data_IF_569937425593
#
_entry.id   IF_569937425593
#
_cell.length_a   1.000
_cell.length_b   1.000
_cell.length_c   1.000
_cell.angle_alpha   90.00
_cell.angle_beta   90.00
_cell.angle_gamma   90.00
#
_symmetry.space_group_name_H-M   'P 1'
#
loop_
_entity.id
_entity.type
_entity.pdbx_description
1 polymer ?
#
# COMPACT_ATOMS: atom_id res chain seq x y z
N UNK A 1 7.53 3.23 18.92
CA UNK A 1 6.49 3.71 18.02
C UNK A 1 5.58 2.85 17.75
N UNK A 2 5.72 1.47 17.89
CA UNK A 2 4.86 0.53 18.01
C UNK A 2 3.73 0.53 18.87
N UNK A 3 3.98 0.60 19.71
CA UNK A 3 3.17 0.71 21.02
C UNK A 3 2.25 2.07 21.73
N UNK A 4 2.58 3.25 20.65
CA UNK A 4 2.05 4.05 20.76
C UNK A 4 0.86 4.21 19.77
N UNK A 5 1.20 3.24 17.95
CA UNK A 5 0.39 3.46 17.15
C UNK A 5 -0.61 2.50 17.80
N UNK A 6 -0.45 1.14 18.28
CA UNK A 6 -1.48 0.31 18.89
C UNK A 6 -2.56 1.13 19.96
N UNK A 7 -2.03 2.26 20.73
CA UNK A 7 -3.13 2.83 21.22
C UNK A 7 -3.98 3.86 20.63
N UNK A 8 -3.70 4.39 19.69
CA UNK A 8 -4.76 4.80 18.97
C UNK A 8 -5.57 3.93 17.80
N UNK A 9 -4.92 2.74 17.25
CA UNK A 9 -5.72 1.46 16.76
C UNK A 9 -6.76 1.10 17.49
N UNK A 10 -6.63 0.87 18.73
CA UNK A 10 -7.53 0.63 19.68
C UNK A 10 -8.07 1.53 20.36
N UNK A 11 -8.23 2.65 20.17
CA UNK A 11 -8.87 3.97 20.52
C UNK A 11 -10.75 3.71 19.96
N UNK A 12 -11.24 3.83 21.39
CA UNK A 12 -12.89 3.09 20.66
C UNK A 12 -13.60 4.11 19.54
N UNK A 13 -13.49 5.50 20.06
CA UNK A 13 -13.51 6.62 18.98
C UNK A 13 -13.35 6.13 17.11
N UNK A 14 -11.82 5.80 17.00
CA UNK A 14 -11.50 5.40 15.56
C UNK A 14 -11.96 4.25 15.48
N UNK A 15 -11.85 2.76 16.24
CA UNK A 15 -11.85 1.79 15.93
C UNK A 15 -13.32 1.32 15.46
N UNK A 16 -13.00 0.36 14.20
CA UNK A 16 -14.01 -0.53 14.07
C UNK A 16 -13.63 -1.97 14.44
N UNK A 17 -13.78 -2.71 14.98
CA UNK A 17 -13.62 -3.48 15.84
C UNK A 17 -12.32 -4.58 15.44
N UNK A 18 -12.68 -4.76 14.33
CA UNK A 18 -11.98 -6.10 13.23
C UNK A 18 -10.79 -5.09 12.62
N UNK A 19 -10.53 -4.30 12.68
CA UNK A 19 -9.41 -3.56 11.70
C UNK A 19 -8.24 -3.29 12.56
N UNK A 20 -8.04 -3.22 13.69
CA UNK A 20 -7.09 -3.07 15.07
C UNK A 20 -5.68 -3.46 14.46
N UNK A 21 -6.06 -5.18 14.89
CA UNK A 21 -5.05 -6.22 14.50
C UNK A 21 -4.58 -6.37 13.53
N UNK A 22 -4.50 -6.25 12.51
CA UNK A 22 -4.70 -6.15 10.62
C UNK A 22 -4.09 -5.02 10.23
N UNK A 23 -4.38 -3.88 11.22
CA UNK A 23 -3.73 -2.01 10.64
C UNK A 23 -2.19 -2.55 11.42
N UNK A 24 -2.92 -3.08 12.63
CA UNK A 24 -0.95 -3.30 13.43
C UNK A 24 -0.16 -4.07 12.59
N UNK A 25 -0.75 -5.47 12.40
CA UNK A 25 0.51 -6.33 11.50
C UNK A 25 0.56 -5.10 9.80
N UNK A 26 0.13 -4.42 9.31
CA UNK A 26 0.62 -4.03 7.88
C UNK A 26 1.94 -3.13 8.77
N UNK A 27 1.69 -2.25 9.72
CA UNK A 27 2.17 -1.55 10.09
C UNK A 27 4.02 -1.94 10.42
N UNK A 28 3.68 -2.90 11.47
CA UNK A 28 4.96 -4.05 11.26
C UNK A 28 5.74 -4.72 10.27
N UNK A 29 4.90 -4.75 9.32
CA UNK A 29 5.05 -5.52 7.94
C UNK A 29 6.41 -4.28 7.28
N UNK A 30 5.70 -3.03 7.20
CA UNK A 30 6.19 -1.79 6.94
C UNK A 30 7.21 -1.67 7.92
N UNK A 31 7.91 -1.19 8.84
CA UNK A 31 9.02 -1.63 9.87
C UNK A 31 9.79 -2.48 9.72
N UNK A 32 9.39 -3.43 9.19
CA UNK A 32 10.21 -4.84 9.48
C UNK A 32 11.05 -5.50 7.70
N UNK A 33 10.76 -3.99 6.69
CA UNK A 33 11.43 -4.11 5.92
C UNK A 33 10.62 -4.71 4.86
N UNK A 34 9.51 -4.76 4.95
CA UNK A 34 8.66 -5.47 3.41
C UNK A 34 8.55 -4.73 2.82
N UNK A 35 8.40 -5.34 1.55
CA UNK A 35 8.32 -4.85 0.30
C UNK A 35 6.97 -4.12 0.29
N UNK A 36 7.16 -2.34 -0.62
CA UNK A 36 6.49 -1.37 -0.68
C UNK A 36 4.89 -1.87 -1.57
N UNK A 37 5.67 -2.75 -2.82
CA UNK A 37 4.83 -3.11 -3.47
C UNK A 37 3.47 -4.63 -3.18
N UNK A 38 4.34 -5.08 -2.01
CA UNK A 38 3.40 -6.14 -1.64
C UNK A 38 2.45 -5.63 -0.71
N UNK A 39 3.43 -4.83 0.24
CA UNK A 39 2.35 -4.47 1.26
C UNK A 39 0.76 -3.55 0.92
N UNK A 40 1.47 -2.60 -0.81
CA UNK A 40 0.31 -2.25 -1.39
C UNK A 40 -1.05 -3.26 -1.40
N UNK A 41 -0.49 -4.18 -2.21
CA UNK A 41 -1.44 -5.46 -2.80
C UNK A 41 -1.93 -5.84 -1.79
N UNK A 42 -1.51 -5.80 -0.68
CA UNK A 42 -2.37 -6.54 0.33
C UNK A 42 -3.54 -5.65 1.09
N UNK A 43 -3.19 -4.09 1.23
CA UNK A 43 -3.87 -3.14 1.66
C UNK A 43 -5.25 -2.70 0.63
N UNK A 44 -4.97 -3.24 -0.89
CA UNK A 44 -5.83 -3.17 -1.65
C UNK A 44 -6.48 -4.56 -1.91
N UNK A 45 -6.31 -5.63 -1.33
CA UNK A 45 -6.97 -6.68 -1.38
C UNK A 45 -8.23 -7.07 -0.22
N UNK A 46 -7.37 -6.24 1.15
CA UNK A 46 -8.59 -5.99 2.10
C UNK A 46 -9.53 -4.78 1.87
N UNK A 47 -9.64 -3.70 0.71
CA UNK A 47 -10.36 -3.46 0.12
C UNK A 47 -11.59 -3.66 -0.67
N UNK A 48 -12.83 -4.40 0.20
CA UNK A 48 -13.67 -4.99 -0.62
C UNK A 48 -14.04 -4.16 -1.55
N UNK A 49 -14.41 -2.75 -1.88
CA UNK A 49 -14.56 -1.41 -3.29
C UNK A 49 -13.61 -1.96 -4.48
N UNK A 50 -12.22 -1.76 -3.92
CA UNK A 50 -11.19 -2.01 -4.64
C UNK A 50 -10.98 -3.43 -5.13
N UNK A 51 -11.18 -4.27 -4.46
CA UNK A 51 -11.54 -5.69 -4.96
C UNK A 51 -12.43 -6.30 -6.10
N UNK A 52 -13.45 -4.81 -6.15
CA UNK A 52 -14.70 -5.41 -6.89
C UNK A 52 -14.16 -5.98 -8.47
N UNK A 53 -14.39 -6.71 -9.36
CA UNK A 53 -14.09 -6.96 -10.81
C UNK A 53 -14.48 -6.08 -11.70
N UNK A 54 -15.71 -5.31 -11.30
CA UNK A 54 -16.42 -4.58 -12.16
C UNK A 54 -15.31 -3.26 -12.71
N UNK A 55 -14.21 -2.98 -12.22
CA UNK A 55 -13.48 -1.91 -12.75
C UNK A 55 -12.90 -2.76 -13.57
N UNK A 56 -12.81 -2.29 -15.04
CA UNK A 56 -11.81 -2.41 -16.22
C UNK A 56 -10.79 -3.11 -16.00
N UNK A 57 -10.12 -2.24 -15.29
CA UNK A 57 -8.50 -2.69 -15.00
C UNK A 57 -8.87 -2.55 -13.23
N UNK A 58 -8.70 -4.28 -12.45
CA UNK A 58 -8.15 -4.29 -10.86
C UNK A 58 -6.79 -3.67 -10.81
N UNK A 59 -7.17 -2.54 -9.49
CA UNK A 59 -6.12 -1.91 -9.26
C UNK A 59 -4.69 -2.86 -8.98
N UNK A 60 -4.86 -3.87 -8.30
CA UNK A 60 -3.62 -4.75 -8.20
C UNK A 60 -2.96 -5.36 -9.27
N UNK A 61 -3.44 -5.28 -10.44
CA UNK A 61 -3.05 -5.43 -11.72
C UNK A 61 -2.23 -4.12 -12.11
N UNK A 62 -2.47 -2.86 -11.88
CA UNK A 62 -1.59 -1.52 -12.00
C UNK A 62 -0.68 -1.44 -10.92
N UNK A 63 -0.37 -2.16 -10.03
CA UNK A 63 0.88 -2.49 -8.78
C UNK A 63 1.79 -3.43 -9.98
N UNK A 64 1.29 -4.53 -10.28
CA UNK A 64 2.06 -5.21 -11.05
C UNK A 64 2.98 -4.79 -11.72
N UNK A 65 1.80 -4.00 -12.89
CA UNK A 65 2.38 -3.09 -14.14
C UNK A 65 3.59 -1.84 -13.67
N UNK A 66 3.49 -1.37 -13.04
CA UNK A 66 4.35 -0.46 -12.42
C UNK A 66 5.59 -0.82 -11.71
N UNK A 67 5.50 -2.01 -10.84
CA UNK A 67 6.35 -2.53 -10.55
C UNK A 67 7.32 -3.89 -11.50
N UNK A 68 6.82 -3.97 -12.72
CA UNK A 68 7.42 -4.39 -14.30
C UNK A 68 8.06 -5.41 -13.74
N UNK A 69 9.54 -5.65 -14.58
CA UNK A 69 10.23 -6.94 -14.38
C UNK A 69 11.26 -6.71 -13.38
N UNK A 70 11.62 -5.49 -12.83
CA UNK A 70 12.35 -5.37 -11.76
C UNK A 70 12.40 -6.14 -10.85
N UNK A 71 13.78 -7.10 -11.03
CA UNK A 71 14.33 -8.29 -10.05
C UNK A 71 14.17 -8.16 -8.62
N UNK A 72 14.41 -6.51 -7.86
CA UNK A 72 14.90 -5.96 -6.55
C UNK A 72 13.14 -6.05 -6.22
N UNK A 73 12.58 -5.72 -6.60
CA UNK A 73 10.63 -5.35 -6.20
C UNK A 73 10.13 -6.79 -6.61
N UNK A 74 11.00 -7.70 -6.80
CA UNK A 74 10.41 -9.15 -6.75
C UNK A 74 10.92 -9.75 -5.20
N UNK A 75 11.58 -9.50 -4.70
CA UNK A 75 11.94 -9.38 -3.37
C UNK A 75 10.78 -9.69 -2.49
N UNK A 76 10.46 -10.06 -1.13
CA UNK A 76 10.07 -10.02 0.16
C UNK A 76 9.72 -8.95 1.18
N UNK A 77 11.53 -8.98 1.56
CA UNK A 77 12.30 -7.70 2.04
C UNK A 77 13.51 -7.18 1.11
N UNK A 78 12.89 -6.00 1.39
CA UNK A 78 13.74 -4.72 0.65
C UNK A 78 14.83 -3.92 2.19
N UNK A 79 15.87 -3.60 1.96
CA UNK A 79 16.49 -2.90 2.73
C UNK A 79 16.04 -1.25 2.63
N UNK A 80 16.47 -0.37 3.32
CA UNK A 80 15.79 1.20 3.71
C UNK A 80 15.81 1.77 2.70
N UNK A 81 17.45 1.32 1.50
CA UNK A 81 17.04 2.45 0.62
C UNK A 81 16.43 1.75 -0.51
N UNK A 82 16.19 0.49 -0.76
CA UNK A 82 15.26 -0.07 -1.43
C UNK A 82 14.14 0.33 -1.42
N UNK A 83 13.69 0.11 0.06
CA UNK A 83 12.41 0.73 0.43
C UNK A 83 11.70 2.04 -0.46
N UNK A 84 12.53 2.98 -0.18
CA UNK A 84 12.99 4.62 -0.46
C UNK A 84 12.77 4.92 -2.02
N UNK A 85 13.21 3.70 -2.94
CA UNK A 85 13.52 3.83 -4.18
C UNK A 85 12.08 3.21 -4.72
N UNK A 86 11.65 1.75 -4.35
CA UNK A 86 10.39 1.44 -4.72
C UNK A 86 9.28 2.36 -4.09
N UNK A 87 8.98 3.50 -2.65
CA UNK A 87 8.18 4.21 -2.73
C UNK A 87 7.93 5.50 -3.68
N UNK A 88 9.24 5.39 -3.85
CA UNK A 88 8.97 7.12 -5.10
C UNK A 88 8.44 6.13 -6.05
N UNK A 89 9.27 5.18 -6.75
CA UNK A 89 8.30 4.54 -8.06
C UNK A 89 6.83 4.50 -7.66
N UNK A 90 6.36 3.98 -6.92
CA UNK A 90 5.07 3.93 -6.72
C UNK A 90 4.35 5.55 -6.94
N UNK A 91 4.84 6.08 -6.38
CA UNK A 91 4.29 7.80 -5.85
C UNK A 91 4.57 8.80 -7.14
N UNK A 92 5.27 8.51 -7.77
CA UNK A 92 5.64 8.88 -9.55
C UNK A 92 5.20 8.58 -10.72
N UNK A 93 4.80 7.04 -10.36
CA UNK A 93 4.29 6.34 -11.46
C UNK A 93 3.18 6.84 -11.87
N UNK A 94 3.35 7.54 -13.51
CA UNK A 94 2.05 7.69 -14.81
C UNK A 94 0.79 6.95 -14.32
N UNK A 95 1.22 5.77 -14.38
CA UNK A 95 -0.09 4.89 -14.29
C UNK A 95 -1.40 4.79 -13.28
N UNK A 96 -0.36 4.85 -11.85
CA UNK A 96 -1.25 5.34 -10.82
C UNK A 96 -1.77 6.83 -10.77
N UNK A 97 -0.93 8.00 -10.81
CA UNK A 97 -1.30 9.37 -10.90
C UNK A 97 -2.15 9.63 -12.53
N UNK A 98 -2.51 8.93 -13.21
CA UNK A 98 -3.47 9.13 -14.25
C UNK A 98 -4.47 8.29 -13.72
N UNK A 99 -4.53 7.60 -12.64
CA UNK A 99 -6.33 7.08 -11.98
C UNK A 99 -6.48 7.44 -11.05
N UNK A 100 -5.78 8.65 -10.25
CA UNK A 100 -6.05 9.18 -9.02
C UNK A 100 -7.36 9.92 -9.34
N UNK A 101 -7.63 10.00 -7.78
CA UNK A 101 -9.07 10.85 -8.15
C UNK A 101 -9.00 11.98 -8.43
N UNK A 102 -10.02 12.63 -9.13
CA UNK A 102 -9.83 14.23 -9.74
C UNK A 102 -9.62 15.45 -9.25
N UNK A 103 -9.83 15.27 -7.45
CA UNK A 103 -10.14 15.95 -6.52
C UNK A 103 -8.13 16.24 -6.23
N UNK A 104 -7.61 14.94 -6.28
CA UNK A 104 -6.31 15.38 -6.00
C UNK A 104 -5.48 16.01 -6.86
N UNK A 105 -5.78 16.40 -8.17
CA UNK A 105 -4.70 17.02 -9.10
C UNK A 105 -3.53 16.74 -9.04
N UNK A 106 -3.35 15.23 -9.44
CA UNK A 106 -1.79 15.07 -9.54
C UNK A 106 -1.13 16.04 -10.40
N UNK A 107 -1.36 16.25 -11.44
CA UNK A 107 -0.59 17.63 -12.53
C UNK A 107 -1.16 18.74 -12.67
N UNK A 108 -1.66 19.78 -11.43
CA UNK A 108 -2.04 20.89 -11.20
C UNK A 108 -0.76 21.81 -10.78
#
# INVERSE_FOLDING_TARGET
MLHVLSMFVKDPVLAKDDDARKCMKIVEDKLNGQNPFAVLKEDIGRNATLRRESLQEPIYKLVDRVRGDNEMWKRDKLNAFEQVDALLHIATSRDILARAYNGWRPYA
#
